data_IF_107361082728
#
_entry.id   IF_107361082728
#
_cell.length_a   1.000
_cell.length_b   1.000
_cell.length_c   1.000
_cell.angle_alpha   90.00
_cell.angle_beta   90.00
_cell.angle_gamma   90.00
#
_symmetry.space_group_name_H-M   'P 1'
#
loop_
_entity.id
_entity.type
_entity.pdbx_description
1 polymer ?
#
# COMPACT_ATOMS: atom_id res chain seq x y z
N UNK A 1 -11.64 -15.16 1.03
CA UNK A 1 -12.16 -13.89 2.06
C UNK A 1 -12.98 -13.20 1.79
N UNK A 2 -14.08 -12.83 2.49
CA UNK A 2 -14.68 -11.72 2.73
C UNK A 2 -14.00 -10.73 2.94
N UNK A 3 -13.47 -9.35 2.37
CA UNK A 3 -12.82 -8.42 2.72
C UNK A 3 -13.05 -7.00 2.57
N UNK A 4 -13.27 -6.09 3.35
CA UNK A 4 -13.23 -5.08 3.50
C UNK A 4 -12.22 -3.87 3.68
N UNK A 5 -12.04 -3.28 2.26
CA UNK A 5 -10.95 -2.01 2.41
C UNK A 5 -11.73 -1.29 3.44
N UNK A 6 -12.67 -0.65 3.58
CA UNK A 6 -12.83 0.17 4.75
C UNK A 6 -12.44 0.00 6.39
N UNK A 7 -12.68 -1.37 6.65
CA UNK A 7 -11.63 -1.81 8.29
C UNK A 7 -10.67 -2.75 7.73
N UNK A 8 -9.84 -2.99 6.75
CA UNK A 8 -8.68 -4.10 6.55
C UNK A 8 -7.96 -3.19 5.46
N UNK A 9 -6.88 -2.13 5.73
CA UNK A 9 -6.46 -1.64 4.83
C UNK A 9 -5.51 -3.52 4.02
N UNK A 10 -5.42 -3.02 2.81
CA UNK A 10 -4.41 -3.91 2.01
C UNK A 10 -3.15 -3.74 2.07
N UNK A 11 -1.89 -4.14 2.59
CA UNK A 11 -0.63 -3.97 2.32
C UNK A 11 -0.20 -5.56 3.06
N UNK A 12 1.48 -5.45 3.15
CA UNK A 12 1.91 -6.40 3.27
C UNK A 12 2.86 -6.14 4.23
N UNK A 13 3.26 -7.31 5.40
CA UNK A 13 4.71 -6.84 6.14
C UNK A 13 6.07 -6.53 5.51
N UNK A 14 6.11 -5.41 6.48
CA UNK A 14 7.31 -4.01 6.23
C UNK A 14 6.69 -2.95 5.59
N UNK A 15 5.92 -3.02 4.66
CA UNK A 15 5.41 -1.61 3.88
C UNK A 15 5.41 -0.33 4.67
N UNK A 16 5.46 0.31 4.20
CA UNK A 16 4.91 1.94 4.66
C UNK A 16 3.61 2.43 3.69
N UNK A 17 3.73 1.55 2.70
CA UNK A 17 2.16 1.78 1.63
C UNK A 17 1.48 0.76 2.45
N UNK A 18 -0.24 1.44 1.97
CA UNK A 18 -1.35 0.76 1.96
C UNK A 18 -2.51 1.25 0.94
N UNK A 19 -3.34 0.24 0.80
CA UNK A 19 -4.84 0.46 -0.23
C UNK A 19 -6.13 0.32 1.31
N UNK A 20 -6.88 1.37 1.17
CA UNK A 20 -8.11 1.49 2.05
C UNK A 20 -8.80 2.65 1.32
N UNK A 21 -10.00 1.95 1.85
CA UNK A 21 -11.21 2.43 1.29
C UNK A 21 -11.55 4.00 2.54
N UNK A 22 -11.71 4.91 2.45
CA UNK A 22 -12.13 6.10 3.10
C UNK A 22 -13.53 6.41 2.85
N UNK A 23 -13.93 6.96 4.10
CA UNK A 23 -15.65 7.58 4.15
C UNK A 23 -14.80 9.17 3.98
N UNK A 24 -16.04 9.91 3.10
CA UNK A 24 -15.88 11.40 2.92
C UNK A 24 -15.46 12.21 4.13
N UNK A 25 -15.40 11.72 5.04
CA UNK A 25 -14.66 11.98 6.82
C UNK A 25 -13.48 11.79 7.42
N UNK A 26 -12.48 12.06 6.75
CA UNK A 26 -10.67 11.30 7.36
C UNK A 26 -10.18 12.20 7.43
N UNK A 27 -9.98 11.89 9.31
CA UNK A 27 -8.99 12.81 10.13
C UNK A 27 -9.55 14.39 10.50
N UNK A 28 -10.57 14.97 10.25
CA UNK A 28 -11.40 15.80 10.47
C UNK A 28 -11.45 16.40 9.39
N UNK A 29 -10.84 16.15 8.16
CA UNK A 29 -10.91 16.74 6.55
C UNK A 29 -12.09 16.22 5.95
N UNK A 30 -12.70 16.89 5.06
CA UNK A 30 -13.49 16.32 4.34
C UNK A 30 -12.77 16.04 3.17
N UNK A 31 -13.21 14.69 2.21
CA UNK A 31 -12.71 14.17 1.51
C UNK A 31 -13.72 13.07 0.54
N UNK A 32 -13.43 13.17 -0.37
CA UNK A 32 -14.34 12.12 -1.54
C UNK A 32 -14.51 10.75 -1.08
N UNK A 33 -15.47 9.90 -0.88
CA UNK A 33 -15.59 8.50 -0.58
C UNK A 33 -14.68 7.96 -1.67
N UNK A 34 -13.64 6.83 -1.69
CA UNK A 34 -12.96 6.14 -2.70
C UNK A 34 -11.82 5.14 -1.67
N UNK A 35 -11.33 4.44 -2.65
CA UNK A 35 -10.00 3.57 -2.32
C UNK A 35 -8.76 4.62 -2.65
N UNK A 36 -8.28 4.23 -2.05
CA UNK A 36 -6.85 5.45 -1.54
C UNK A 36 -5.64 4.82 -1.29
N UNK A 37 -4.48 4.88 -2.43
CA UNK A 37 -3.05 4.64 -1.65
C UNK A 37 -2.61 5.29 -0.56
N UNK A 38 -2.14 5.19 0.63
CA UNK A 38 -2.07 5.58 1.52
C UNK A 38 0.00 5.29 2.19
N UNK A 39 0.52 6.21 2.40
CA UNK A 39 1.98 6.21 2.82
C UNK A 39 1.81 6.21 4.54
N UNK A 40 2.34 5.71 5.27
CA UNK A 40 2.08 5.42 7.30
C UNK A 40 3.50 5.77 7.36
N UNK A 41 4.35 6.69 6.91
CA UNK A 41 5.63 6.88 7.54
C UNK A 41 5.88 8.22 8.05
N UNK A 42 4.76 9.13 7.15
CA UNK A 42 4.44 10.68 7.73
C UNK A 42 3.12 10.52 8.86
N UNK A 43 2.73 11.63 9.61
CA UNK A 43 1.28 11.60 10.39
C UNK A 43 0.61 11.31 9.71
N UNK A 44 -0.69 10.51 10.95
CA UNK A 44 -1.67 9.98 10.34
C UNK A 44 -2.49 11.38 9.65
N UNK A 45 -2.70 12.51 9.77
CA UNK A 45 -2.93 13.42 8.42
C UNK A 45 -2.93 13.83 7.36
N UNK A 46 -1.53 13.35 6.96
CA UNK A 46 -0.65 13.41 5.66
C UNK A 46 -0.27 12.19 5.09
N UNK A 47 -0.93 10.96 6.05
CA UNK A 47 -1.18 9.71 4.96
C UNK A 47 -1.43 9.46 3.55
N UNK A 48 -2.43 10.26 2.83
CA UNK A 48 -2.94 9.68 1.70
C UNK A 48 -1.69 10.60 0.67
N UNK A 49 -1.35 9.58 -0.46
CA UNK A 49 -0.77 10.10 -1.73
C UNK A 49 -1.51 9.95 -2.71
N UNK A 50 -2.32 8.91 -3.30
CA UNK A 50 -3.26 9.07 -4.29
C UNK A 50 -4.43 8.81 -4.10
N UNK A 51 -5.93 8.92 -4.65
CA UNK A 51 -7.03 8.44 -4.64
C UNK A 51 -6.62 7.65 -6.35
N UNK A 52 -7.18 6.51 -6.38
CA UNK A 52 -7.78 5.45 -7.59
C UNK A 52 -9.32 5.51 -7.77
N UNK A 53 -9.25 5.96 -8.81
CA UNK A 53 -10.41 6.07 -10.04
C UNK A 53 -10.62 5.18 -11.12
N UNK A 54 -11.38 4.47 -10.54
CA UNK A 54 -11.53 2.90 -11.45
C UNK A 54 -12.93 3.28 -12.60
N UNK A 55 -12.92 2.55 -13.74
CA UNK A 55 -13.99 2.69 -14.96
C UNK A 55 -15.08 1.49 -14.70
N UNK A 56 -14.77 1.38 -13.49
CA UNK A 56 -15.89 0.64 -12.85
C UNK A 56 -16.79 0.81 -11.44
N UNK A 57 -18.14 0.85 -11.36
CA UNK A 57 -18.40 1.22 -10.04
C UNK A 57 -19.21 -0.44 -9.21
N UNK A 58 -19.52 0.41 -7.90
CA UNK A 58 -20.27 -0.92 -6.79
C UNK A 58 -18.58 -2.02 -7.15
N UNK A 59 -17.16 -1.72 -6.48
CA UNK A 59 -16.29 -2.60 -6.49
C UNK A 59 -16.39 -3.42 -5.62
N UNK A 60 -16.62 -4.85 -5.90
CA UNK A 60 -16.27 -6.00 -4.79
C UNK A 60 -14.87 -6.15 -3.85
N UNK A 61 -14.14 -6.50 -3.24
CA UNK A 61 -13.02 -6.76 -2.61
C UNK A 61 -12.54 -8.18 -2.65
N UNK A 62 -12.13 -9.19 -3.31
CA UNK A 62 -11.34 -10.41 -3.03
C UNK A 62 -9.89 -10.36 -2.48
N UNK A 63 -9.62 -10.79 -1.13
CA UNK A 63 -8.43 -10.90 -0.35
C UNK A 63 -7.50 -12.46 -0.80
N UNK A 64 -6.38 -12.87 -1.36
CA UNK A 64 -5.95 -14.19 -1.76
C UNK A 64 -4.57 -14.72 -0.56
N UNK A 65 -4.34 -13.44 0.07
CA UNK A 65 -3.45 -13.40 1.06
C UNK A 65 -1.64 -13.14 -0.10
N UNK A 66 -1.99 -12.93 -1.06
CA UNK A 66 -0.80 -12.39 -1.69
C UNK A 66 -1.21 -11.21 -2.53
N UNK A 67 -2.63 -11.14 -3.32
CA UNK A 67 -3.11 -9.96 -3.94
C UNK A 67 -4.21 -9.82 -3.75
N UNK A 68 -5.27 -8.55 -3.85
CA UNK A 68 -6.14 -7.94 -3.93
C UNK A 68 -6.87 -8.12 -4.92
N UNK A 69 -7.74 -8.57 -5.30
CA UNK A 69 -8.55 -8.30 -6.66
C UNK A 69 -9.59 -7.08 -6.21
N UNK A 70 -10.02 -6.09 -7.02
CA UNK A 70 -11.31 -5.33 -7.35
C UNK A 70 -11.94 -5.67 -8.70
N UNK A 71 -13.56 -5.80 -8.13
CA UNK A 71 -14.27 -6.46 -9.66
C UNK A 71 -15.46 -5.90 -9.58
N UNK A 72 -16.24 -5.44 -10.93
CA UNK A 72 -16.93 -4.66 -10.97
C UNK A 72 -17.79 -5.18 -12.57
N UNK A 73 -18.76 -6.02 -12.33
CA UNK A 73 -18.72 -6.42 -14.04
C UNK A 73 -17.65 -7.54 -14.56
N UNK A 74 -17.44 -6.33 -15.65
CA UNK A 74 -16.42 -6.90 -16.36
C UNK A 74 -14.83 -6.28 -16.47
N UNK A 75 -15.22 -5.05 -15.38
CA UNK A 75 -14.12 -4.60 -14.97
C UNK A 75 -12.84 -5.46 -13.80
N UNK A 76 -11.57 -5.71 -13.53
CA UNK A 76 -11.08 -6.00 -12.70
C UNK A 76 -9.70 -5.30 -12.68
N UNK A 77 -9.26 -4.93 -11.87
CA UNK A 77 -7.58 -4.54 -11.19
C UNK A 77 -7.16 -5.30 -9.90
N UNK A 78 -6.16 -6.48 -10.37
CA UNK A 78 -5.45 -7.28 -9.04
C UNK A 78 -4.16 -6.03 -8.96
N UNK A 79 -4.09 -6.12 -7.82
CA UNK A 79 -3.02 -5.39 -6.87
C UNK A 79 -1.74 -6.52 -6.02
N UNK A 80 -0.84 -5.77 -5.83
CA UNK A 80 0.31 -6.93 -5.22
C UNK A 80 1.35 -6.28 -5.02
N UNK A 81 1.94 -6.01 -3.67
CA UNK A 81 3.45 -5.57 -3.04
C UNK A 81 4.26 -6.65 -2.90
N UNK A 82 5.13 -7.05 -4.20
CA UNK A 82 6.01 -7.34 -4.56
C UNK A 82 7.53 -7.77 -3.46
N UNK A 83 7.24 -6.56 -2.75
CA UNK A 83 8.56 -6.43 -1.77
C UNK A 83 7.65 -4.84 -0.97
N UNK A 84 8.26 -4.83 0.13
CA UNK A 84 7.69 -3.54 0.90
C UNK A 84 7.25 -1.92 0.45
N UNK A 85 8.65 -1.62 -0.89
CA UNK A 85 8.34 -0.22 -1.04
C UNK A 85 8.02 -0.17 -2.79
N UNK A 86 7.61 -1.30 -2.86
CA UNK A 86 6.60 -1.53 -4.80
C UNK A 86 5.23 -2.22 -4.77
N UNK A 87 4.57 -1.31 -5.12
CA UNK A 87 3.28 -1.65 -5.30
C UNK A 87 3.15 -1.99 -6.98
N UNK A 88 2.75 -3.79 -7.51
CA UNK A 88 2.29 -3.56 -8.86
C UNK A 88 1.15 -3.72 -9.03
N UNK A 89 0.43 -2.93 -10.28
CA UNK A 89 -1.14 -3.29 -10.19
C UNK A 89 -1.45 -3.77 -12.31
N UNK A 90 -1.99 -4.64 -12.06
CA UNK A 90 -2.80 -5.46 -13.48
C UNK A 90 -4.13 -5.16 -13.54
N UNK A 91 -4.06 -4.51 -14.58
CA UNK A 91 -5.47 -4.04 -15.11
C UNK A 91 -5.92 -5.21 -16.00
N UNK A 92 -7.04 -5.82 -15.95
CA UNK A 92 -8.04 -6.54 -17.10
C UNK A 92 -8.04 -5.47 -18.23
N UNK A 93 -8.31 -6.35 -19.86
CA UNK A 93 -8.86 -6.04 -20.62
C UNK A 93 -9.57 -5.03 -20.48
N UNK A 94 -9.66 -3.84 -21.41
CA UNK A 94 -10.64 -2.65 -21.04
C UNK A 94 -10.20 -1.93 -19.84
N UNK A 95 -9.89 -2.18 -19.30
CA UNK A 95 -9.81 -1.52 -17.64
C UNK A 95 -9.09 -0.23 -17.95
N UNK A 96 -9.25 1.10 -17.10
CA UNK A 96 -8.89 2.10 -17.02
C UNK A 96 -8.66 2.81 -15.43
N UNK A 97 -7.75 2.83 -15.59
CA UNK A 97 -7.45 3.38 -13.90
C UNK A 97 -6.64 4.70 -13.74
N UNK A 98 -6.94 5.59 -12.66
CA UNK A 98 -6.46 6.59 -12.93
C UNK A 98 -6.05 7.17 -11.42
N UNK A 99 -5.32 7.80 -11.27
CA UNK A 99 -4.17 8.18 -9.92
C UNK A 99 -4.80 9.63 -9.49
N UNK A 100 -5.20 9.85 -9.03
CA UNK A 100 -5.06 11.48 -8.93
C UNK A 100 -4.35 11.74 -7.23
N UNK A 101 -3.50 12.52 -7.75
CA UNK A 101 -2.47 12.81 -6.45
C UNK A 101 -3.21 13.85 -6.11
N UNK A 102 -2.77 13.69 -4.74
CA UNK A 102 -2.77 14.86 -3.55
C UNK A 102 -2.38 15.99 -3.95
N UNK A 103 -2.08 16.74 -4.57
CA UNK A 103 -1.30 17.81 -4.93
C UNK A 103 -1.54 19.34 -4.52
N UNK A 104 -2.85 19.08 -4.50
CA UNK A 104 -3.40 20.34 -3.75
C UNK A 104 -2.81 20.76 -1.88
N UNK A 105 -2.35 20.07 -1.63
CA UNK A 105 -1.81 20.20 -0.39
C UNK A 105 -0.54 21.24 -0.34
N UNK A 106 0.41 21.78 -0.97
CA UNK A 106 1.36 22.45 -0.71
C UNK A 106 2.56 22.95 -2.16
N UNK A 107 3.43 23.64 -1.64
CA UNK A 107 4.01 23.79 -3.45
C UNK A 107 5.25 23.06 -3.56
N UNK A 108 5.68 22.07 -2.69
CA UNK A 108 6.26 20.97 -2.51
C UNK A 108 5.83 19.77 -3.58
N UNK A 109 4.69 19.35 -3.82
CA UNK A 109 3.88 18.51 -4.13
C UNK A 109 3.79 18.80 -5.64
N UNK A 110 4.69 17.67 -6.02
CA UNK A 110 4.63 17.67 -7.93
C UNK A 110 5.15 16.51 -8.65
N UNK A 111 4.67 16.61 -9.17
CA UNK A 111 4.52 14.82 -10.51
C UNK A 111 5.46 16.12 -11.69
N UNK A 112 6.40 14.96 -12.13
CA UNK A 112 7.35 15.24 -13.65
C UNK A 112 7.34 13.86 -14.26
N UNK A 113 7.65 14.06 -15.49
CA UNK A 113 7.89 12.96 -16.47
C UNK A 113 9.44 12.87 -16.45
N UNK A 114 10.19 11.67 -17.26
CA UNK A 114 11.29 11.39 -17.26
C UNK A 114 11.45 10.07 -18.09
N UNK A 115 12.43 9.86 -18.68
CA UNK A 115 13.64 8.61 -19.33
C UNK A 115 14.08 8.05 -17.70
N UNK A 116 13.93 6.62 -18.23
CA UNK A 116 14.93 5.81 -17.10
C UNK A 116 14.97 4.53 -17.77
N UNK A 117 16.42 3.57 -17.41
CA UNK A 117 16.42 2.57 -17.73
C UNK A 117 15.53 1.82 -18.83
N UNK A 118 15.16 2.84 -20.42
CA UNK A 118 15.03 2.69 -21.24
C UNK A 118 12.75 3.02 -21.51
N UNK A 119 12.73 3.24 -20.51
CA UNK A 119 11.23 3.80 -19.96
C UNK A 119 10.77 5.10 -19.66
N UNK A 120 9.69 5.12 -20.16
CA UNK A 120 8.78 6.56 -19.60
C UNK A 120 8.52 6.00 -18.15
N UNK A 121 8.82 7.33 -17.56
CA UNK A 121 8.76 7.23 -15.88
C UNK A 121 7.72 8.90 -15.63
N UNK A 122 7.15 8.60 -14.51
CA UNK A 122 6.28 9.80 -13.68
C UNK A 122 6.91 9.58 -12.22
N UNK A 123 7.74 11.01 -11.45
CA UNK A 123 8.23 11.13 -10.01
C UNK A 123 7.07 11.88 -10.05
N UNK A 124 6.78 10.79 -8.55
CA UNK A 124 5.75 12.11 -7.54
C UNK A 124 6.36 12.47 -6.49
N UNK A 125 6.67 13.72 -6.09
CA UNK A 125 7.21 14.04 -4.83
C UNK A 125 5.83 14.42 -4.08
N UNK A 126 6.36 13.62 -2.98
CA UNK A 126 4.86 13.93 -1.80
C UNK A 126 5.62 14.15 -1.12
N UNK A 127 6.04 16.06 -0.69
CA UNK A 127 6.99 16.67 0.29
C UNK A 127 6.14 16.14 1.88
N UNK A 128 4.91 16.44 1.71
CA UNK A 128 4.32 16.54 3.16
C UNK A 128 4.43 14.64 3.98
N UNK A 129 4.64 13.88 2.86
CA UNK A 129 4.92 12.72 3.39
C UNK A 129 6.66 12.08 3.85
N UNK A 130 7.11 13.24 3.49
CA UNK A 130 8.88 12.90 3.00
C UNK A 130 8.75 12.01 2.46
N UNK A 131 8.22 11.53 1.29
CA UNK A 131 8.54 10.31 0.30
C UNK A 131 8.26 10.77 -1.02
N UNK A 132 8.67 9.56 -2.03
CA UNK A 132 8.53 10.34 -3.26
C UNK A 132 8.28 8.61 -4.13
N UNK A 133 7.52 8.65 -4.98
CA UNK A 133 7.30 7.60 -5.90
C UNK A 133 7.57 7.87 -7.35
N UNK A 134 8.23 6.65 -7.95
CA UNK A 134 8.41 6.63 -9.41
C UNK A 134 7.24 5.38 -10.07
N UNK A 135 6.70 6.14 -11.02
CA UNK A 135 5.62 5.32 -11.46
C UNK A 135 6.54 4.50 -13.07
N UNK A 136 5.98 4.16 -13.51
CA UNK A 136 6.14 3.59 -14.70
C UNK A 136 5.09 2.47 -15.02
N UNK A 137 4.88 2.17 -16.36
CA UNK A 137 3.80 0.90 -17.11
C UNK A 137 4.83 -0.18 -17.72
N UNK A 138 4.72 -1.51 -17.25
CA UNK A 138 5.24 -2.41 -17.96
C UNK A 138 4.78 -2.44 -19.35
N UNK A 139 2.98 -2.44 -18.96
CA UNK A 139 2.39 -3.00 -20.00
C UNK A 139 1.05 -1.77 -20.06
N UNK A 140 0.61 -1.56 -21.26
CA UNK A 140 -0.39 -0.52 -21.26
C UNK A 140 0.06 1.22 -21.61
N UNK A 141 -0.65 2.07 -21.53
CA UNK A 141 -0.40 3.13 -21.93
C UNK A 141 -0.22 4.12 -20.54
N UNK A 142 0.72 5.17 -19.87
CA UNK A 142 0.39 5.86 -19.52
C UNK A 142 0.50 7.41 -19.81
N UNK A 143 -0.18 8.01 -19.07
CA UNK A 143 -0.03 9.82 -19.58
C UNK A 143 -0.68 11.02 -18.14
N UNK A 144 0.38 12.20 -18.11
CA UNK A 144 0.45 13.02 -17.07
C UNK A 144 -1.06 13.76 -17.56
N UNK A 145 -1.72 14.26 -16.86
CA UNK A 145 -2.46 15.53 -16.80
C UNK A 145 -2.74 16.11 -15.36
N UNK A 146 -1.90 17.52 -16.02
CA UNK A 146 -2.13 18.27 -14.97
C UNK A 146 -2.48 19.63 -15.48
N UNK A 147 -2.21 20.53 -14.23
CA UNK A 147 -2.90 22.27 -14.62
C UNK A 147 -1.40 22.48 -13.76
N UNK A 148 -0.43 22.31 -14.13
CA UNK A 148 0.75 23.44 -13.62
C UNK A 148 0.55 25.03 -13.23
N UNK A 149 0.67 25.43 -12.51
CA UNK A 149 0.50 27.17 -12.17
C UNK A 149 1.70 27.72 -11.39
N UNK A 150 2.54 27.81 -11.58
CA UNK A 150 3.59 28.83 -11.50
C UNK A 150 4.09 27.60 -10.27
N UNK A 151 3.78 27.73 -9.16
CA UNK A 151 4.26 26.99 -8.06
C UNK A 151 3.61 25.35 -7.43
N UNK A 152 2.31 25.30 -8.13
CA UNK A 152 1.55 24.08 -7.17
C UNK A 152 0.42 23.62 -8.63
N UNK A 153 0.06 22.29 -8.57
CA UNK A 153 -1.08 22.22 -9.73
C UNK A 153 -2.65 22.03 -8.84
N UNK A 154 -3.31 22.61 -9.08
CA UNK A 154 -4.57 21.94 -8.72
C UNK A 154 -5.31 20.64 -8.66
N UNK A 155 -4.56 20.15 -9.71
CA UNK A 155 -4.62 18.42 -10.07
C UNK A 155 -3.38 17.98 -10.64
N UNK A 156 -3.28 16.87 -10.50
CA UNK A 156 -2.21 15.93 -10.60
C UNK A 156 -2.89 14.80 -11.40
N UNK A 157 -2.97 13.96 -12.48
CA UNK A 157 -3.58 12.72 -12.45
C UNK A 157 -2.90 11.85 -13.64
N UNK A 158 -2.50 10.77 -13.17
CA UNK A 158 -1.74 9.51 -14.04
C UNK A 158 -2.91 9.19 -14.57
N UNK A 159 -3.38 8.70 -15.76
CA UNK A 159 -4.16 8.28 -16.78
C UNK A 159 -3.78 6.75 -17.19
N UNK A 160 -4.15 5.81 -16.54
CA UNK A 160 -3.80 4.45 -17.35
C UNK A 160 -4.97 3.42 -18.01
N UNK A 161 -4.59 2.99 -19.24
CA UNK A 161 -4.71 2.38 -19.82
C UNK A 161 -4.48 1.04 -20.95
N UNK A 162 -4.96 0.27 -21.91
CA UNK A 162 -4.24 -1.06 -22.65
C UNK A 162 -5.64 -1.64 -23.12
N UNK A 163 -5.24 -1.79 -24.44
CA UNK A 163 -6.24 -2.62 -25.01
C UNK A 163 -6.59 -4.01 -24.28
N UNK A 164 -5.31 -4.73 -24.20
CA UNK A 164 -5.17 -5.96 -24.00
C UNK A 164 -5.29 -5.90 -22.43
N UNK A 165 -4.94 -4.64 -21.35
CA UNK A 165 -4.61 -4.83 -20.20
C UNK A 165 -3.80 -3.94 -19.89
N UNK A 166 -3.50 -3.58 -18.90
CA UNK A 166 -1.94 -2.88 -18.37
C UNK A 166 -1.41 -3.57 -17.10
N UNK A 167 0.21 -3.44 -16.77
CA UNK A 167 0.77 -3.60 -15.60
C UNK A 167 1.59 -2.33 -14.94
N UNK A 168 1.14 -1.51 -14.56
CA UNK A 168 1.68 -0.53 -13.32
C UNK A 168 2.20 -0.99 -12.73
N UNK A 169 4.15 -0.05 -12.24
CA UNK A 169 4.59 0.05 -11.44
C UNK A 169 4.21 0.93 -10.28
N UNK A 170 4.34 1.06 -9.06
CA UNK A 170 4.15 2.82 -7.94
C UNK A 170 5.40 1.48 -7.01
N UNK A 171 6.57 2.44 -7.56
CA UNK A 171 8.12 2.21 -6.35
C UNK A 171 8.03 3.39 -5.47
N UNK A 172 7.92 3.54 -4.18
CA UNK A 172 8.14 4.42 -2.91
C UNK A 172 9.99 4.39 -3.15
N UNK A 173 10.28 5.81 -3.41
CA UNK A 173 11.55 5.87 -3.13
C UNK A 173 12.05 6.97 -2.29
N UNK A 174 12.74 7.08 -1.33
CA UNK A 174 13.75 8.02 -0.12
C UNK A 174 14.77 8.75 -0.83
N UNK A 175 15.45 9.30 -0.52
CA UNK A 175 16.75 10.18 -0.90
C UNK A 175 17.53 9.77 -2.24
N UNK A 176 17.42 7.99 -2.75
CA UNK A 176 18.63 7.52 -3.72
C UNK A 176 17.33 6.35 -4.38
N UNK A 177 17.47 6.59 -5.81
CA UNK A 177 17.05 5.95 -6.47
C UNK A 177 17.52 5.05 -7.52
N UNK A 178 18.21 4.30 -7.54
CA UNK A 178 19.10 3.84 -8.82
C UNK A 178 18.71 4.00 -10.56
N UNK A 179 17.63 4.30 -10.44
CA UNK A 179 17.13 4.97 -11.84
C UNK A 179 17.11 3.59 -12.98
N UNK A 180 16.79 2.22 -12.11
CA UNK A 180 16.23 0.98 -12.60
C UNK A 180 14.21 0.94 -12.61
N UNK A 181 13.90 0.04 -14.21
CA UNK A 181 12.77 0.13 -14.10
C UNK A 181 12.59 -1.75 -14.27
N UNK A 182 13.18 -2.31 -12.82
CA UNK A 182 12.68 -3.74 -13.47
C UNK A 182 11.17 -4.52 -13.74
N UNK A 183 11.59 -5.62 -14.66
CA UNK A 183 10.13 -6.37 -14.68
C UNK A 183 9.58 -6.89 -13.81
N UNK A 184 8.59 -7.25 -13.46
CA UNK A 184 7.67 -7.88 -12.93
C UNK A 184 6.83 -9.00 -13.44
N UNK A 185 6.40 -9.98 -13.03
CA UNK A 185 5.65 -11.39 -13.48
C UNK A 185 4.73 -11.44 -12.55
N UNK A 186 3.66 -10.68 -12.48
CA UNK A 186 2.67 -10.59 -11.55
C UNK A 186 1.84 -11.73 -11.03
N UNK A 187 1.99 -13.14 -11.25
CA UNK A 187 1.82 -14.22 -11.05
C UNK A 187 3.38 -14.74 -10.12
N UNK A 188 4.15 -14.76 -10.46
CA UNK A 188 5.02 -15.24 -9.96
C UNK A 188 5.13 -14.41 -8.82
N UNK A 189 4.84 -12.72 -8.57
CA UNK A 189 4.76 -12.23 -7.59
C UNK A 189 3.94 -12.39 -6.12
N UNK A 190 3.06 -13.11 -7.04
CA UNK A 190 1.65 -12.58 -5.86
C UNK A 190 1.81 -14.48 -5.59
N UNK A 191 2.03 -14.95 -6.05
CA UNK A 191 2.66 -16.70 -5.71
C UNK A 191 3.75 -16.25 -4.32
N UNK A 192 4.65 -15.50 -4.60
CA UNK A 192 5.56 -15.20 -3.43
C UNK A 192 4.98 -14.45 -2.25
N UNK A 193 4.69 -13.97 -2.24
CA UNK A 193 3.86 -12.82 -1.40
C UNK A 193 2.77 -14.21 -0.50
N UNK A 194 1.95 -14.72 -1.30
CA UNK A 194 1.29 -15.41 -0.68
C UNK A 194 1.94 -16.29 0.47
N UNK A 195 2.95 -17.30 -0.42
CA UNK A 195 4.04 -18.22 0.60
C UNK A 195 4.28 -17.31 1.49
N UNK A 196 4.58 -16.62 1.60
CA UNK A 196 5.21 -15.42 2.85
C UNK A 196 4.09 -14.91 3.76
N UNK A 197 3.20 -15.12 3.33
CA UNK A 197 1.69 -14.64 4.27
C UNK A 197 1.46 -16.32 5.17
N UNK A 198 1.88 -17.39 4.05
CA UNK A 198 1.51 -18.69 4.50
C UNK A 198 2.39 -19.18 5.93
N UNK A 199 3.71 -18.23 5.53
CA UNK A 199 5.02 -18.59 6.43
C UNK A 199 4.65 -17.92 7.96
N UNK A 200 4.14 -16.72 7.47
CA UNK A 200 3.87 -16.09 8.75
C UNK A 200 2.71 -16.74 9.45
N UNK A 201 1.71 -17.01 8.85
CA UNK A 201 0.58 -17.80 9.55
C UNK A 201 0.68 -18.90 10.02
N UNK A 202 1.64 -19.75 10.12
CA UNK A 202 2.07 -21.14 10.61
C UNK A 202 2.31 -20.45 12.00
N UNK A 203 2.97 -18.91 12.35
CA UNK A 203 3.92 -18.70 13.60
C UNK A 203 1.66 -18.73 14.54
N UNK A 204 0.67 -18.82 13.76
CA UNK A 204 -0.07 -18.88 15.34
C UNK A 204 -0.55 -20.03 15.27
N UNK A 205 -1.83 -20.34 16.48
CA UNK A 205 -2.24 -21.24 16.96
C UNK A 205 -2.80 -22.01 16.01
N UNK A 206 -2.88 -23.32 15.68
CA UNK A 206 -4.11 -23.92 15.05
C UNK A 206 -5.46 -24.00 15.79
N UNK A 207 -6.45 -23.17 15.45
CA UNK A 207 -8.11 -23.24 16.07
C UNK A 207 -8.74 -24.52 15.26
N UNK A 208 -9.66 -24.69 16.06
CA UNK A 208 -11.16 -25.20 15.30
C UNK A 208 -11.43 -24.83 14.28
N UNK A 209 -11.82 -25.45 13.54
CA UNK A 209 -12.15 -25.03 12.06
C UNK A 209 -13.42 -24.23 11.54
N UNK A 210 -14.00 -23.99 12.71
CA UNK A 210 -15.24 -23.04 13.02
C UNK A 210 -14.35 -21.50 13.15
N UNK A 211 -13.00 -21.43 13.38
CA UNK A 211 -12.37 -20.14 13.36
C UNK A 211 -11.33 -19.96 12.56
N UNK A 212 -11.45 -21.34 11.50
CA UNK A 212 -10.41 -20.89 10.82
C UNK A 212 -10.11 -19.60 9.88
N UNK A 213 -11.51 -19.03 9.67
CA UNK A 213 -11.77 -18.04 8.90
C UNK A 213 -10.87 -16.29 9.67
N UNK A 214 -11.50 -16.20 10.96
CA UNK A 214 -11.49 -15.54 11.71
C UNK A 214 -9.80 -15.47 12.20
N UNK A 215 -9.02 -16.78 12.22
CA UNK A 215 -7.77 -16.92 12.10
C UNK A 215 -6.70 -16.24 11.22
N UNK A 216 -7.25 -16.35 9.97
CA UNK A 216 -6.18 -16.42 8.78
C UNK A 216 -6.62 -14.75 9.00
N UNK A 217 -7.81 -14.29 8.68
CA UNK A 217 -7.99 -12.67 8.68
C UNK A 217 -7.38 -11.60 9.84
N UNK A 218 -7.16 -12.74 11.23
CA UNK A 218 -6.51 -12.02 12.40
C UNK A 218 -5.21 -12.16 11.88
N UNK A 219 -4.54 -13.04 11.71
CA UNK A 219 -3.05 -13.72 11.09
C UNK A 219 -3.11 -12.23 9.49
N UNK A 220 -3.57 -11.94 8.77
CA UNK A 220 -3.37 -11.20 7.86
C UNK A 220 -3.37 -9.53 8.38
N UNK A 221 -4.44 -9.25 9.12
CA UNK A 221 -4.11 -7.81 9.77
C UNK A 221 -2.83 -7.51 10.39
N UNK A 222 -2.69 -9.01 11.40
CA UNK A 222 -1.20 -8.41 12.13
C UNK A 222 -0.05 -8.45 11.16
N UNK A 223 0.14 -9.19 10.50
CA UNK A 223 0.80 -9.31 8.75
C UNK A 223 0.76 -8.01 8.19
N UNK A 224 -0.18 -7.57 7.82
CA UNK A 224 -0.15 -6.27 7.04
C UNK A 224 0.32 -5.01 8.37
N UNK A 225 -0.25 -5.26 9.46
CA UNK A 225 0.48 -4.16 9.96
C UNK A 225 1.60 -3.92 10.27
N UNK A 226 2.36 -4.89 10.23
CA UNK A 226 4.39 -4.16 10.04
C UNK A 226 5.01 -3.14 9.28
N UNK A 227 5.77 -2.46 9.73
CA UNK A 227 6.80 -1.92 9.02
C UNK A 227 8.15 -2.15 9.15
N UNK A 228 8.86 -1.60 8.07
CA UNK A 228 10.80 -1.86 8.47
C UNK A 228 10.74 -0.96 8.98
N UNK A 229 12.05 -1.25 9.73
CA UNK A 229 12.95 -0.22 10.36
C UNK A 229 13.07 0.90 9.40
N UNK A 230 13.18 1.88 10.00
CA UNK A 230 13.22 3.44 9.23
C UNK A 230 12.99 4.79 10.41
N UNK A 231 13.55 5.51 10.17
CA UNK A 231 14.43 7.02 11.01
C UNK A 231 14.31 6.18 12.33
N UNK A 232 13.35 6.65 13.41
CA UNK A 232 12.99 6.40 14.41
C UNK A 232 13.03 4.92 14.88
N UNK A 233 12.02 4.03 14.05
CA UNK A 233 11.93 2.84 14.44
C UNK A 233 13.11 1.41 13.90
N UNK A 234 13.97 1.35 14.82
CA UNK A 234 15.14 0.48 14.77
C UNK A 234 14.82 -0.70 14.45
N UNK A 235 13.22 -1.60 14.27
CA UNK A 235 12.72 -2.96 14.31
C UNK A 235 12.18 -2.99 13.58
N UNK A 236 11.18 -3.98 12.93
CA UNK A 236 10.41 -4.24 12.80
C UNK A 236 9.00 -3.74 13.57
N UNK A 237 8.07 -3.01 13.38
CA UNK A 237 6.86 -2.54 14.42
C UNK A 237 5.48 -2.87 13.56
N UNK A 238 4.92 -3.66 14.15
CA UNK A 238 3.45 -3.81 14.31
C UNK A 238 2.85 -2.54 14.40
N UNK A 239 2.56 -1.44 13.52
CA UNK A 239 1.62 -0.26 14.26
C UNK A 239 0.06 -0.74 14.61
N UNK A 240 -0.46 -0.17 15.35
CA UNK A 240 -2.04 -0.39 15.56
C UNK A 240 -2.78 -0.46 14.35
N UNK A 241 -2.86 0.09 13.65
CA UNK A 241 -2.81 0.17 12.10
C UNK A 241 -2.54 0.72 11.67
N UNK A 242 -2.67 0.67 9.84
CA UNK A 242 -2.39 1.21 8.39
C UNK A 242 -3.41 2.24 7.85
N UNK A 243 -4.50 2.36 8.89
CA UNK A 243 -6.00 3.49 8.57
C UNK A 243 -5.99 4.18 9.30
N UNK A 244 -5.99 3.89 11.31
CA UNK A 244 -6.52 5.45 11.53
C UNK A 244 -5.18 5.59 12.10
N UNK A 245 -5.02 5.01 13.00
CA UNK A 245 -3.54 4.63 13.78
C UNK A 245 -2.80 4.07 13.72
N UNK A 246 -1.76 5.05 12.78
CA UNK A 246 -0.51 4.81 12.45
C UNK A 246 0.70 4.86 13.28
N UNK A 247 0.19 4.59 14.58
CA UNK A 247 1.21 4.88 15.70
C UNK A 247 1.71 3.69 16.64
N UNK A 248 3.18 3.68 16.88
CA UNK A 248 3.81 2.51 17.92
C UNK A 248 2.77 2.89 19.53
N UNK A 249 2.42 2.19 20.02
CA UNK A 249 1.58 1.85 21.27
C UNK A 249 2.25 0.96 22.24
N UNK A 250 2.63 1.80 23.13
CA UNK A 250 3.07 1.11 24.38
C UNK A 250 2.05 -0.64 24.81
N UNK A 251 1.23 -0.30 25.51
CA UNK A 251 0.68 -2.00 25.77
C UNK A 251 -0.12 -2.47 24.70
N UNK A 252 -0.30 -2.06 23.65
CA UNK A 252 -0.98 -2.12 22.61
C UNK A 252 0.49 -3.60 22.16
N UNK A 253 1.49 -2.85 22.18
CA UNK A 253 3.25 -3.89 21.91
C UNK A 253 3.29 -5.16 22.83
N UNK A 254 2.77 -4.88 23.84
CA UNK A 254 2.98 -5.95 24.68
C UNK A 254 1.85 -7.34 23.97
N UNK A 255 0.23 -7.15 23.91
CA UNK A 255 -0.68 -7.87 23.35
C UNK A 255 0.17 -8.22 21.62
N UNK A 256 0.39 -7.77 21.29
CA UNK A 256 1.45 -8.09 19.78
C UNK A 256 2.71 -9.11 20.26
N UNK A 257 2.96 -8.86 20.96
CA UNK A 257 4.50 -9.66 21.26
C UNK A 257 3.79 -11.04 22.02
N UNK A 258 2.71 -10.99 23.03
CA UNK A 258 1.85 -12.30 23.21
C UNK A 258 1.74 -12.76 22.16
N UNK A 259 0.64 -12.52 21.64
CA UNK A 259 0.24 -13.13 20.45
C UNK A 259 1.17 -13.89 19.81
N UNK A 260 2.87 -12.95 18.81
CA UNK A 260 3.52 -13.80 18.14
C UNK A 260 4.28 -14.76 19.23
N UNK A 261 4.72 -14.73 20.47
CA UNK A 261 5.21 -15.19 21.43
C UNK A 261 5.16 -17.00 20.94
N UNK A 262 4.19 -17.63 20.39
CA UNK A 262 3.61 -18.98 20.24
C UNK A 262 5.14 -19.68 20.06
N UNK A 263 4.75 -19.23 18.48
CA UNK A 263 5.94 -19.93 17.42
C UNK A 263 7.26 -18.61 16.42
N UNK A 264 6.39 -17.61 17.13
CA UNK A 264 7.90 -16.75 16.46
C UNK A 264 8.28 -15.25 17.84
N UNK A 265 9.15 -16.34 18.46
CA UNK A 265 9.56 -15.78 19.78
C UNK A 265 10.81 -14.37 19.43
N UNK A 266 11.34 -14.46 18.29
CA UNK A 266 12.27 -13.38 17.71
C UNK A 266 11.23 -11.93 17.47
N UNK A 267 9.91 -12.31 16.51
CA UNK A 267 9.31 -10.96 15.59
C UNK A 267 8.81 -10.89 17.58
N UNK A 268 8.26 -11.17 18.12
CA UNK A 268 7.76 -11.08 19.40
C UNK A 268 8.42 -9.99 20.78
N UNK A 269 9.82 -10.50 20.49
CA UNK A 269 10.35 -9.66 21.29
C UNK A 269 10.82 -8.74 20.49
N UNK A 270 11.15 -8.54 19.93
CA UNK A 270 11.05 -6.99 18.80
C UNK A 270 9.73 -5.81 18.83
N UNK A 271 8.89 -7.08 19.42
CA UNK A 271 7.79 -5.81 19.44
C UNK A 271 7.35 -5.45 20.92
N UNK A 272 8.04 -6.08 21.65
CA UNK A 272 8.12 -5.64 22.94
C UNK A 272 9.41 -5.00 23.28
N UNK A 273 10.76 -5.08 22.96
CA UNK A 273 11.44 -3.80 22.82
C UNK A 273 11.72 -2.48 22.09
N UNK A 274 10.86 -2.70 21.02
CA UNK A 274 10.62 -1.59 20.25
C UNK A 274 10.74 -0.28 21.45
N UNK A 275 10.03 -0.23 21.95
CA UNK A 275 9.75 0.78 23.25
C UNK A 275 10.70 1.52 24.06
N UNK A 276 12.01 0.37 24.09
CA UNK A 276 13.13 0.68 24.85
C UNK A 276 14.62 1.08 24.03
N UNK A 277 14.04 1.03 22.78
CA UNK A 277 15.46 1.32 21.74
C UNK A 277 16.01 2.88 22.00
N UNK A 278 15.26 3.80 22.61
CA UNK A 278 15.99 5.16 22.95
C UNK A 278 15.82 5.23 24.69
N UNK A 279 15.77 4.63 25.35
CA UNK A 279 15.62 4.75 26.43
C UNK A 279 17.33 4.46 27.12
#
# INVERSE_FOLDING_TARGET
>A
MNFYLSEVPFSRFGSYMALAELPDWWQGHKIEHGIYLKNVSGSTQNSIVAKFIFSGDELTADLDGGSLSLVSGDFKCDFCFPDPETLIIRGGRSAVLTLDFMTESGPYDYIYEFDADGRHCYAENCYKNNTSYVVWAQEGDIYLEQNWSEQSSEFSRLNIAGTDGFLLIIKETQIEWDRKCPEYDFEACREKVAREFSEFYKSYPILPKEYEEVSVLGAYINWSAYVMPRGFLKRHAMLMSKNHMTNVWSWDHCFNALALSYKNPSLAWEQFMIMFDFQ
#
